data_IF_799882205254
#
_entry.id   IF_799882205254
#
_cell.length_a   1.000
_cell.length_b   1.000
_cell.length_c   1.000
_cell.angle_alpha   90.00
_cell.angle_beta   90.00
_cell.angle_gamma   90.00
#
_symmetry.space_group_name_H-M   'P 1'
#
loop_
_entity.id
_entity.type
_entity.pdbx_description
1 polymer ?
#
# COMPACT_ATOMS: atom_id res chain seq x y z
N UNK A 1 30.86 10.38 -60.58
CA UNK A 1 29.53 11.00 -59.46
C UNK A 1 28.92 9.76 -58.84
N UNK A 2 28.43 9.17 -59.33
CA UNK A 2 27.43 7.87 -58.64
C UNK A 2 27.97 6.90 -57.75
N UNK A 3 29.49 6.58 -58.32
CA UNK A 3 30.17 5.90 -57.80
C UNK A 3 30.95 6.03 -56.29
N UNK A 4 30.67 7.65 -56.07
CA UNK A 4 31.13 8.15 -54.64
C UNK A 4 30.03 8.52 -53.84
N UNK A 5 28.47 9.08 -54.31
CA UNK A 5 27.19 8.75 -53.38
C UNK A 5 26.88 7.41 -53.50
N UNK A 6 27.23 6.31 -53.71
CA UNK A 6 27.08 4.70 -53.96
C UNK A 6 27.66 4.68 -52.52
N UNK A 7 29.15 4.40 -52.81
CA UNK A 7 30.41 4.72 -51.37
C UNK A 7 29.96 5.56 -50.21
N UNK A 8 29.97 6.79 -50.65
CA UNK A 8 29.34 7.17 -48.99
C UNK A 8 27.62 7.10 -48.53
N UNK A 9 26.89 6.34 -49.43
CA UNK A 9 25.78 6.30 -48.71
C UNK A 9 25.70 4.99 -47.59
N UNK A 10 27.07 3.61 -48.20
CA UNK A 10 27.01 2.46 -47.81
C UNK A 10 28.22 2.85 -46.18
N UNK A 11 28.91 4.03 -46.38
CA UNK A 11 29.75 3.87 -44.69
C UNK A 11 28.75 5.05 -43.79
N UNK A 12 27.73 5.81 -44.28
CA UNK A 12 26.82 6.12 -43.68
C UNK A 12 25.54 5.17 -42.96
N UNK A 13 25.50 3.88 -43.58
CA UNK A 13 24.89 2.83 -43.23
C UNK A 13 25.37 2.26 -42.62
N UNK A 14 26.97 1.98 -42.98
CA UNK A 14 27.77 0.92 -41.30
C UNK A 14 27.91 1.67 -40.44
N UNK A 15 28.36 2.91 -40.15
CA UNK A 15 28.61 3.89 -39.17
C UNK A 15 27.83 3.92 -38.52
N UNK A 16 26.33 4.20 -38.79
CA UNK A 16 25.07 4.16 -38.23
C UNK A 16 24.24 2.58 -37.30
N UNK A 17 24.77 1.47 -38.14
CA UNK A 17 24.76 0.38 -37.45
C UNK A 17 25.60 0.29 -36.09
N UNK A 18 26.99 0.76 -36.22
CA UNK A 18 27.80 0.34 -36.02
C UNK A 18 27.47 1.31 -34.25
N UNK A 19 27.28 2.17 -34.49
CA UNK A 19 26.29 3.37 -33.64
C UNK A 19 25.54 2.66 -32.99
N UNK A 20 24.17 2.24 -33.56
CA UNK A 20 23.37 1.29 -33.01
C UNK A 20 23.77 0.28 -31.97
N UNK A 21 24.54 -0.50 -32.63
CA UNK A 21 25.07 -1.70 -31.70
C UNK A 21 26.16 -1.39 -30.71
N UNK A 22 26.71 -0.68 -30.95
CA UNK A 22 27.81 0.25 -29.72
C UNK A 22 26.61 0.49 -28.35
N UNK A 23 25.90 1.48 -28.81
CA UNK A 23 24.39 2.07 -27.64
C UNK A 23 24.04 0.98 -27.45
N UNK A 24 23.49 -0.09 -27.96
CA UNK A 24 22.91 -1.55 -27.63
C UNK A 24 23.72 -2.13 -26.45
N UNK A 25 25.21 -2.32 -26.86
CA UNK A 25 26.35 -2.81 -25.73
C UNK A 25 26.34 -2.02 -24.57
N UNK A 26 26.20 -0.76 -24.78
CA UNK A 26 26.42 0.22 -23.24
C UNK A 26 24.74 -0.11 -22.77
N UNK A 27 24.17 -0.30 -23.15
CA UNK A 27 22.83 -0.16 -22.51
C UNK A 27 22.50 -1.63 -21.68
N UNK A 28 22.99 -2.40 -22.69
CA UNK A 28 23.16 -4.36 -21.72
C UNK A 28 23.95 -3.99 -20.44
N UNK A 29 25.25 -3.31 -20.65
CA UNK A 29 26.20 -3.10 -19.51
C UNK A 29 25.47 -2.38 -18.18
N UNK A 30 24.52 -1.57 -18.30
CA UNK A 30 23.92 -0.53 -17.43
C UNK A 30 22.69 -0.95 -16.89
N UNK A 31 22.09 -2.00 -17.80
CA UNK A 31 21.47 -3.13 -17.26
C UNK A 31 21.63 -4.03 -16.20
N UNK A 32 22.85 -4.71 -16.66
CA UNK A 32 23.80 -5.76 -16.03
C UNK A 32 23.87 -4.94 -14.75
N UNK A 33 24.79 -3.58 -14.28
CA UNK A 33 24.94 -3.19 -13.69
C UNK A 33 24.15 -2.88 -12.52
N UNK A 34 22.84 -2.48 -12.96
CA UNK A 34 21.55 -2.34 -12.48
C UNK A 34 21.31 -3.49 -11.56
N UNK A 35 20.78 -4.54 -12.32
CA UNK A 35 20.74 -6.06 -11.63
C UNK A 35 21.59 -6.06 -10.73
N UNK A 36 22.91 -5.96 -10.70
CA UNK A 36 23.87 -6.67 -10.31
C UNK A 36 24.06 -5.20 -8.58
N UNK A 37 23.80 -4.27 -9.20
CA UNK A 37 23.25 -3.41 -7.56
C UNK A 37 22.07 -3.73 -7.04
N UNK A 38 20.96 -3.89 -7.71
CA UNK A 38 19.80 -4.79 -7.17
C UNK A 38 20.53 -5.99 -6.08
N UNK A 39 21.28 -7.03 -6.74
CA UNK A 39 21.84 -8.32 -6.26
C UNK A 39 22.75 -7.78 -4.79
N UNK A 40 23.08 -6.71 -5.14
CA UNK A 40 24.34 -7.17 -4.31
C UNK A 40 23.29 -6.43 -2.94
N UNK A 41 22.35 -5.24 -2.95
CA UNK A 41 22.16 -4.96 -1.96
C UNK A 41 21.22 -5.56 -0.66
N UNK A 42 20.11 -6.75 -1.70
CA UNK A 42 18.89 -7.08 -1.50
C UNK A 42 19.38 -8.62 -1.21
N UNK A 43 20.67 -8.83 -1.07
CA UNK A 43 21.50 -10.15 -1.22
C UNK A 43 20.85 -11.55 -2.23
N UNK A 44 20.43 -11.14 -3.06
CA UNK A 44 20.01 -12.19 -4.32
C UNK A 44 20.91 -12.14 -5.38
N UNK A 45 20.69 -13.61 -6.09
CA UNK A 45 21.69 -13.75 -7.18
C UNK A 45 21.58 -13.13 -8.28
N UNK A 46 22.43 -12.53 -9.17
CA UNK A 46 22.44 -11.99 -10.33
C UNK A 46 22.63 -13.36 -11.33
N UNK A 47 21.53 -13.65 -12.37
CA UNK A 47 21.97 -14.29 -13.79
C UNK A 47 22.12 -13.37 -14.73
N UNK A 48 22.92 -13.41 -15.59
CA UNK A 48 23.76 -13.16 -16.60
C UNK A 48 22.45 -13.58 -18.06
N UNK A 49 22.10 -12.56 -18.33
CA UNK A 49 21.72 -13.45 -19.45
C UNK A 49 22.23 -13.91 -20.87
N UNK A 50 21.49 -15.33 -21.33
CA UNK A 50 22.66 -15.69 -22.96
C UNK A 50 21.37 -15.40 -23.69
N UNK A 51 21.49 -16.25 -24.94
CA UNK A 51 21.02 -15.85 -26.04
C UNK A 51 19.41 -16.23 -25.82
N UNK A 52 19.13 -17.00 -24.66
CA UNK A 52 17.70 -17.78 -24.72
C UNK A 52 17.10 -17.21 -23.64
N UNK A 53 17.81 -16.36 -22.90
CA UNK A 53 17.28 -15.42 -21.49
C UNK A 53 17.80 -14.32 -21.26
N UNK A 54 16.89 -13.48 -20.53
CA UNK A 54 17.53 -12.68 -20.01
C UNK A 54 17.39 -12.39 -19.28
N UNK A 55 18.67 -11.25 -18.62
CA UNK A 55 19.51 -11.15 -17.26
C UNK A 55 18.48 -10.88 -16.13
N UNK A 56 18.16 -11.38 -14.96
CA UNK A 56 17.74 -11.35 -14.23
C UNK A 56 18.08 -11.15 -12.95
N UNK A 57 17.92 -10.49 -11.65
CA UNK A 57 18.44 -10.90 -10.23
C UNK A 57 17.09 -11.15 -9.40
N UNK A 58 17.55 -12.68 -8.53
CA UNK A 58 16.00 -13.16 -8.05
C UNK A 58 17.09 -13.96 -7.26
N UNK A 59 15.69 -14.22 -5.98
CA UNK A 59 16.41 -14.61 -4.51
C UNK A 59 15.45 -14.54 -3.57
N UNK A 60 15.88 -14.64 -2.28
CA UNK A 60 15.19 -14.80 -1.00
C UNK A 60 15.96 -13.36 -0.02
N UNK A 61 14.91 -12.52 0.14
CA UNK A 61 15.59 -11.79 1.15
C UNK A 61 14.34 -11.74 2.22
N UNK A 62 14.58 -11.65 3.33
CA UNK A 62 14.07 -11.45 4.46
C UNK A 62 12.66 -11.96 4.52
N UNK A 63 13.10 -13.53 4.46
CA UNK A 63 12.06 -15.04 3.65
C UNK A 63 10.65 -14.40 2.67
N UNK A 64 10.91 -13.26 1.60
CA UNK A 64 10.33 -13.14 0.55
C UNK A 64 11.16 -13.13 -0.88
N UNK A 65 10.72 -13.68 -1.38
CA UNK A 65 10.98 -14.16 -2.94
C UNK A 65 10.78 -13.01 -3.45
N UNK A 66 12.14 -12.48 -4.11
CA UNK A 66 12.50 -10.77 -5.07
C UNK A 66 13.10 -11.27 -6.64
N UNK A 67 12.15 -11.14 -7.71
CA UNK A 67 12.73 -11.09 -8.88
C UNK A 67 12.71 -9.85 -9.49
N UNK A 68 14.00 -9.14 -10.30
CA UNK A 68 13.57 -8.06 -11.04
C UNK A 68 14.64 -8.75 -12.36
N UNK A 69 13.65 -8.18 -13.74
CA UNK A 69 13.68 -8.93 -14.78
C UNK A 69 13.41 -8.23 -16.23
N UNK A 70 13.71 -8.16 -16.90
CA UNK A 70 13.19 -8.06 -18.20
C UNK A 70 12.45 -8.84 -19.36
N UNK A 71 11.22 -8.27 -19.66
CA UNK A 71 10.60 -9.46 -20.66
C UNK A 71 9.77 -8.56 -22.11
N UNK A 72 10.37 -9.28 -23.03
CA UNK A 72 10.17 -8.69 -24.45
C UNK A 72 8.22 -9.17 -25.10
N UNK A 73 7.45 -8.06 -25.21
CA UNK A 73 6.20 -8.88 -25.71
C UNK A 73 6.16 -8.59 -26.96
N UNK A 74 5.99 -9.02 -28.11
CA UNK A 74 5.36 -8.96 -29.50
C UNK A 74 4.38 -9.33 -29.73
N UNK A 75 3.23 -8.08 -30.37
CA UNK A 75 2.25 -8.59 -30.80
C UNK A 75 2.28 -8.91 -32.53
N UNK A 76 3.11 -9.04 -33.34
CA UNK A 76 3.73 -9.37 -34.66
C UNK A 76 4.07 -7.98 -35.32
N UNK A 77 3.54 -6.91 -35.02
CA UNK A 77 3.65 -5.59 -35.65
C UNK A 77 4.65 -4.82 -35.35
N UNK A 78 4.47 -5.31 -33.52
CA UNK A 78 5.82 -3.87 -32.89
C UNK A 78 5.92 -5.08 -31.82
N UNK A 79 7.67 -4.62 -31.09
CA UNK A 79 8.45 -5.06 -29.49
C UNK A 79 8.26 -4.34 -28.82
N UNK A 80 7.75 -4.91 -27.66
CA UNK A 80 8.07 -4.12 -26.91
C UNK A 80 8.84 -4.36 -25.43
N UNK A 81 9.87 -3.56 -24.88
CA UNK A 81 10.63 -4.82 -23.72
C UNK A 81 10.26 -3.99 -22.41
N UNK A 82 10.02 -4.30 -21.58
CA UNK A 82 9.83 -4.02 -19.63
C UNK A 82 10.68 -4.64 -18.91
N UNK A 83 10.82 -3.95 -18.56
CA UNK A 83 11.44 -3.96 -16.69
C UNK A 83 10.09 -4.31 -16.06
N UNK A 84 10.30 -5.51 -15.13
CA UNK A 84 9.28 -6.26 -14.33
C UNK A 84 10.45 -6.35 -13.10
N UNK A 85 9.81 -6.00 -11.74
CA UNK A 85 9.93 -6.09 -9.85
C UNK A 85 8.65 -6.84 -9.90
N UNK A 86 9.11 -8.07 -9.32
CA UNK A 86 8.12 -8.60 -8.52
C UNK A 86 8.61 -9.16 -7.22
N UNK A 87 8.05 -8.82 -5.97
CA UNK A 87 7.57 -9.28 -4.64
C UNK A 87 6.85 -10.31 -3.88
N UNK A 88 7.35 -11.55 -3.65
CA UNK A 88 6.20 -12.43 -3.12
C UNK A 88 5.89 -12.10 -1.22
N UNK A 89 4.65 -11.75 -1.09
CA UNK A 89 4.29 -11.67 0.49
C UNK A 89 3.56 -12.97 1.22
N UNK A 90 3.44 -12.74 2.30
CA UNK A 90 2.94 -14.00 3.03
C UNK A 90 1.51 -13.47 3.05
N UNK A 91 1.30 -12.22 2.60
CA UNK A 91 -0.51 -12.15 3.15
C UNK A 91 -1.50 -12.54 2.55
N UNK A 92 -2.99 -12.27 2.31
CA UNK A 92 -4.06 -13.07 2.16
C UNK A 92 -3.79 -12.94 0.74
N UNK A 93 -3.70 -13.80 -0.47
CA UNK A 93 -4.35 -13.49 -1.73
C UNK A 93 -5.23 -12.97 -2.04
N UNK A 94 -6.80 -12.70 -1.10
CA UNK A 94 -7.90 -12.05 -1.48
C UNK A 94 -7.50 -10.45 -1.34
N UNK A 95 -5.70 -10.06 -0.70
CA UNK A 95 -5.74 -8.48 0.20
C UNK A 95 -5.44 -8.16 -1.54
N UNK A 96 -5.74 -7.11 -2.14
CA UNK A 96 -5.44 -6.55 -3.48
C UNK A 96 -5.26 -5.02 -3.08
N UNK A 97 -4.43 -3.88 -3.47
CA UNK A 97 -3.77 -2.50 -3.67
C UNK A 97 -3.80 -2.38 -4.71
N UNK A 98 -4.42 -1.22 -5.51
CA UNK A 98 -3.72 -0.74 -6.41
C UNK A 98 -4.27 1.05 -6.52
N UNK A 99 -4.32 1.33 -7.77
CA UNK A 99 -4.47 2.85 -8.10
C UNK A 99 -5.51 2.57 -8.57
N UNK A 100 -6.25 3.89 -8.97
CA UNK A 100 -7.45 4.50 -9.21
C UNK A 100 -7.48 4.10 -10.83
N UNK A 101 -6.30 4.47 -11.32
CA UNK A 101 -5.78 4.59 -12.81
C UNK A 101 -6.11 3.00 -13.61
N UNK A 102 -5.42 2.06 -12.75
CA UNK A 102 -5.32 0.76 -13.00
C UNK A 102 -6.75 -0.09 -13.50
N UNK A 103 -7.75 0.40 -13.38
CA UNK A 103 -9.11 0.00 -12.82
C UNK A 103 -9.97 -1.03 -13.79
N UNK A 104 -9.25 -1.55 -14.98
CA UNK A 104 -9.92 -1.72 -15.62
C UNK A 104 -9.79 -3.38 -15.73
N UNK A 105 -8.95 -4.01 -14.55
CA UNK A 105 -8.87 -5.23 -14.06
C UNK A 105 -9.70 -6.08 -13.26
N UNK A 106 -9.29 -5.06 -12.19
CA UNK A 106 -9.62 -5.23 -10.67
C UNK A 106 -11.47 -5.25 -10.31
N UNK A 107 -12.34 -4.50 -10.72
CA UNK A 107 -13.52 -4.52 -10.27
C UNK A 107 -14.45 -5.76 -11.27
N UNK A 108 -13.62 -6.03 -12.36
CA UNK A 108 -14.11 -7.22 -13.44
C UNK A 108 -13.54 -8.52 -12.68
N UNK A 109 -12.18 -8.67 -11.56
CA UNK A 109 -12.02 -10.14 -10.69
C UNK A 109 -12.59 -9.92 -10.06
N UNK A 110 -13.01 -8.94 -9.03
CA UNK A 110 -13.12 -8.78 -7.54
C UNK A 110 -14.33 -9.32 -7.03
N UNK A 111 -15.66 -8.50 -7.90
CA UNK A 111 -17.08 -8.24 -7.82
C UNK A 111 -17.45 -7.50 -6.41
N UNK A 112 -16.61 -7.39 -5.41
CA UNK A 112 -16.85 -6.81 -4.14
C UNK A 112 -16.37 -5.18 -3.93
N UNK A 113 -17.13 -4.63 -3.02
CA UNK A 113 -17.23 -3.46 -2.65
C UNK A 113 -15.48 -3.04 -2.42
N UNK A 114 -15.30 -1.79 -2.55
CA UNK A 114 -14.11 -1.29 -2.30
C UNK A 114 -14.27 -0.68 -1.16
N UNK A 115 -12.68 -1.64 -0.14
CA UNK A 115 -12.67 -1.12 1.25
C UNK A 115 -12.32 0.09 1.51
N UNK A 116 -12.74 0.92 2.22
CA UNK A 116 -12.42 2.25 3.04
C UNK A 116 -11.54 2.34 4.42
N UNK A 117 -10.71 2.87 4.23
CA UNK A 117 -9.87 2.93 5.64
C UNK A 117 -10.22 4.19 6.53
N UNK A 118 -11.25 5.32 6.00
CA UNK A 118 -11.28 6.33 6.60
C UNK A 118 -10.45 7.32 6.42
N UNK A 119 -9.59 7.73 5.43
CA UNK A 119 -8.52 8.61 4.73
C UNK A 119 -8.42 8.63 3.33
N UNK A 120 -10.46 10.07 3.55
CA UNK A 120 -10.63 10.36 2.20
C UNK A 120 -9.74 10.58 1.50
N UNK A 121 -8.28 11.23 1.10
CA UNK A 121 -7.20 11.24 0.61
C UNK A 121 -6.70 10.28 -0.23
N UNK A 122 -6.48 9.17 0.42
CA UNK A 122 -6.07 7.94 0.16
C UNK A 122 -7.09 7.15 -0.24
N UNK A 123 -8.29 6.85 0.57
CA UNK A 123 -9.86 5.77 -0.19
C UNK A 123 -9.81 6.25 -1.49
N UNK A 124 -9.49 7.81 -2.12
CA UNK A 124 -10.31 7.98 -3.10
C UNK A 124 -8.86 7.62 -4.73
N UNK A 125 -7.73 7.64 -4.19
CA UNK A 125 -6.83 7.09 -4.60
C UNK A 125 -6.42 5.64 -4.88
N UNK A 126 -6.99 4.90 -3.98
CA UNK A 126 -6.13 3.52 -4.03
C UNK A 126 -7.56 2.70 -3.96
N UNK A 127 -7.63 1.81 -4.47
CA UNK A 127 -8.82 0.61 -4.62
C UNK A 127 -7.73 -0.57 -3.67
N UNK A 128 -8.77 -0.82 -2.59
CA UNK A 128 -8.51 -1.94 -1.54
C UNK A 128 -9.62 -2.82 -2.10
N UNK A 129 -9.01 -4.11 -1.71
CA UNK A 129 -9.56 -5.27 -1.62
C UNK A 129 -9.35 -6.25 -0.64
N UNK A 130 -10.34 -6.78 -0.24
CA UNK A 130 -9.57 -8.38 0.52
C UNK A 130 -10.85 -8.04 2.03
N UNK A 131 -10.42 -8.91 3.25
CA UNK A 131 -11.03 -8.92 4.09
C UNK A 131 -11.09 -7.36 4.89
N UNK A 132 -12.42 -6.94 5.15
CA UNK A 132 -12.14 -5.43 5.78
C UNK A 132 -11.13 -4.72 6.62
N UNK A 133 -11.45 -6.17 8.05
CA UNK A 133 -10.77 -5.74 9.14
C UNK A 133 -9.45 -5.82 9.40
N UNK A 134 -8.77 -7.14 8.15
CA UNK A 134 -7.50 -7.00 7.96
C UNK A 134 -6.65 -5.90 7.22
N UNK A 135 -7.79 -5.08 6.18
CA UNK A 135 -7.06 -4.57 5.53
C UNK A 135 -7.04 -3.04 6.19
N UNK A 136 -8.03 -2.47 6.90
CA UNK A 136 -7.70 -1.77 7.82
C UNK A 136 -7.00 -1.64 8.99
N UNK A 137 -6.69 -2.45 9.54
CA UNK A 137 -5.58 -3.00 10.19
C UNK A 137 -4.24 -2.65 9.91
N UNK A 138 -3.92 -3.11 8.85
CA UNK A 138 -2.90 -3.36 7.77
C UNK A 138 -2.23 -2.06 7.59
N UNK A 139 -3.01 -0.81 7.64
CA UNK A 139 -2.88 0.33 6.93
C UNK A 139 -2.84 1.38 7.83
N UNK A 140 -1.98 1.58 8.65
CA UNK A 140 -1.78 2.76 9.29
C UNK A 140 -1.08 4.05 8.58
N UNK A 141 -1.01 4.83 9.11
CA UNK A 141 -0.20 6.24 8.41
C UNK A 141 1.00 5.91 7.76
N UNK A 142 1.51 5.11 8.31
CA UNK A 142 2.96 4.80 7.94
C UNK A 142 2.88 4.66 6.09
N UNK A 143 2.31 2.75 6.26
CA UNK A 143 1.96 1.58 5.12
C UNK A 143 0.96 2.48 4.38
N UNK A 144 -0.17 3.23 4.44
CA UNK A 144 -0.91 4.19 3.58
C UNK A 144 0.20 5.40 2.73
N UNK A 145 1.38 5.88 3.82
CA UNK A 145 2.05 7.25 2.79
C UNK A 145 3.07 5.56 1.67
N UNK A 146 3.94 4.60 2.04
CA UNK A 146 4.02 3.96 1.09
C UNK A 146 3.30 3.10 -0.09
N UNK A 147 1.86 3.02 0.23
CA UNK A 147 1.21 2.18 -0.43
C UNK A 147 0.73 3.18 -1.54
N UNK A 148 0.53 4.76 -0.84
CA UNK A 148 0.55 5.69 -2.36
C UNK A 148 2.04 5.86 -3.02
N UNK A 149 2.87 6.09 -2.58
CA UNK A 149 4.31 5.56 -3.30
C UNK A 149 4.19 4.90 -4.24
N UNK A 150 4.18 3.50 -3.98
CA UNK A 150 4.46 2.90 -4.53
C UNK A 150 3.38 2.35 -5.57
N UNK A 151 2.13 2.84 -5.48
CA UNK A 151 0.91 3.09 -6.41
C UNK A 151 1.82 3.88 -7.42
N UNK A 152 2.07 5.31 -6.92
CA UNK A 152 2.64 6.31 -7.73
C UNK A 152 3.51 5.76 -8.61
N UNK A 153 4.73 4.59 -8.65
CA UNK A 153 5.06 4.01 -9.19
C UNK A 153 4.55 2.93 -10.36
N UNK A 154 3.49 2.54 -10.14
CA UNK A 154 3.03 1.41 -10.92
C UNK A 154 2.69 0.30 -10.60
N UNK A 155 3.11 -0.19 -9.21
CA UNK A 155 3.00 -0.98 -8.08
C UNK A 155 1.76 -1.59 -8.20
N UNK A 156 1.50 -2.72 -7.88
CA UNK A 156 -0.23 -3.28 -7.18
C UNK A 156 0.14 -4.58 -6.37
N UNK A 157 -0.47 -4.83 -5.37
CA UNK A 157 -0.34 -6.25 -4.76
C UNK A 157 -1.78 -6.94 -5.57
N UNK A 158 -1.04 -8.01 -5.74
CA UNK A 158 -2.68 -8.98 -6.32
C UNK A 158 -1.85 -10.15 -6.20
N UNK A 159 -2.95 -11.58 -5.58
CA UNK A 159 -3.07 -12.56 -5.12
C UNK A 159 -1.27 -12.82 -4.33
N UNK A 160 -1.31 -12.12 -4.04
CA UNK A 160 0.04 -12.35 -2.58
C UNK A 160 1.01 -11.96 -3.37
N UNK A 161 1.25 -11.55 -4.21
CA UNK A 161 2.46 -10.84 -4.49
C UNK A 161 2.68 -9.44 -4.99
N UNK A 162 3.42 -8.22 -5.04
CA UNK A 162 3.83 -6.98 -5.28
C UNK A 162 4.16 -6.67 -6.76
N UNK A 163 3.79 -6.51 -7.83
CA UNK A 163 4.39 -6.18 -9.09
C UNK A 163 4.17 -5.16 -9.95
N UNK A 164 5.15 -4.34 -10.49
CA UNK A 164 5.65 -2.99 -10.90
C UNK A 164 6.20 -3.74 -12.27
N UNK A 165 5.66 -3.06 -13.27
CA UNK A 165 6.19 -3.18 -14.73
C UNK A 165 6.48 -1.73 -15.31
N UNK A 166 7.62 -1.32 -15.77
CA UNK A 166 7.96 -0.31 -16.84
C UNK A 166 8.38 -0.55 -17.96
N UNK A 167 7.93 0.27 -19.36
CA UNK A 167 8.52 0.25 -20.34
C UNK A 167 9.81 0.44 -20.62
N UNK A 168 10.46 -0.58 -21.30
CA UNK A 168 12.20 -0.41 -21.28
C UNK A 168 12.86 -0.53 -20.45
N UNK A 169 14.02 -0.92 -20.30
CA UNK A 169 14.91 -1.67 -19.40
C UNK A 169 15.63 -0.14 -18.57
N UNK A 170 15.25 -0.43 -17.13
CA UNK A 170 15.76 0.54 -15.94
C UNK A 170 17.42 0.62 -15.97
N UNK A 171 17.89 0.89 -16.81
CA UNK A 171 19.82 1.21 -16.90
C UNK A 171 20.20 2.48 -15.31
N UNK A 172 19.38 2.88 -14.99
CA UNK A 172 19.40 3.54 -13.96
C UNK A 172 19.67 3.08 -12.26
N UNK A 173 20.57 2.18 -12.11
CA UNK A 173 20.97 1.88 -10.93
C UNK A 173 20.19 2.04 -9.34
N UNK A 174 20.41 3.73 -9.16
CA UNK A 174 19.69 4.39 -8.36
C UNK A 174 18.08 4.28 -8.13
N UNK A 175 17.26 4.74 -9.92
CA UNK A 175 15.83 4.29 -9.86
C UNK A 175 15.44 2.80 -9.59
N UNK A 176 16.40 1.96 -10.24
CA UNK A 176 16.09 0.71 -10.05
C UNK A 176 16.06 0.52 -8.31
N UNK A 177 16.88 0.52 -7.85
CA UNK A 177 17.07 0.52 -6.53
C UNK A 177 15.86 0.72 -5.46
N UNK A 178 15.41 2.41 -5.99
CA UNK A 178 14.51 3.11 -5.27
C UNK A 178 13.00 2.44 -5.70
N UNK A 179 12.75 2.03 -6.93
CA UNK A 179 11.91 1.07 -7.06
C UNK A 179 11.27 0.20 -6.37
N UNK A 180 12.68 -1.20 -5.99
CA UNK A 180 12.83 -2.17 -5.68
C UNK A 180 11.98 -2.13 -3.58
N UNK A 181 13.20 -0.96 -3.18
CA UNK A 181 13.16 -0.67 -2.20
C UNK A 181 12.00 -0.27 -1.72
N UNK A 182 11.29 0.72 -2.34
CA UNK A 182 10.09 1.53 -2.10
C UNK A 182 8.78 -0.61 -2.24
N UNK A 183 8.34 -0.87 -2.81
CA UNK A 183 7.73 -2.28 -2.97
C UNK A 183 8.43 -3.39 -1.64
N UNK A 184 9.76 -3.20 -1.34
CA UNK A 184 10.05 -3.82 -0.04
C UNK A 184 9.89 -3.47 1.04
N UNK A 185 9.82 -2.15 1.20
CA UNK A 185 9.32 -1.38 2.65
C UNK A 185 7.93 -1.23 2.78
N UNK A 186 6.92 -1.41 1.79
CA UNK A 186 5.71 -1.82 2.00
C UNK A 186 5.24 -3.13 1.91
N UNK A 187 5.72 -3.92 1.75
CA UNK A 187 5.25 -5.49 1.70
C UNK A 187 6.11 -5.74 3.52
N UNK A 188 7.16 -5.32 4.09
CA UNK A 188 7.26 -5.16 5.25
C UNK A 188 6.57 -4.46 6.19
N UNK A 189 6.27 -3.68 5.68
CA UNK A 189 4.84 -2.39 6.39
C UNK A 189 3.52 -3.11 6.71
N UNK A 190 3.56 -3.95 5.62
CA UNK A 190 2.02 -4.71 5.67
C UNK A 190 1.87 -5.86 6.08
N UNK A 191 3.21 -6.66 6.51
CA UNK A 191 3.42 -8.24 6.94
C UNK A 191 3.09 -8.10 8.38
N UNK A 192 3.50 -6.65 9.38
CA UNK A 192 3.50 -6.75 10.91
C UNK A 192 3.83 -7.91 11.66
N UNK A 193 4.84 -8.92 10.89
CA UNK A 193 5.27 -9.63 11.89
C UNK A 193 4.99 -9.85 13.28
N UNK A 194 4.06 -10.95 14.12
CA UNK A 194 4.21 -10.84 15.78
C UNK A 194 2.72 -10.22 16.14
N UNK A 195 2.54 -9.21 15.68
CA UNK A 195 1.20 -8.54 15.90
C UNK A 195 -0.34 -9.05 15.12
N UNK A 196 -1.21 -9.33 16.44
CA UNK A 196 -2.57 -9.62 16.23
C UNK A 196 -3.36 -8.17 15.15
N UNK A 197 -4.44 -8.65 14.72
CA UNK A 197 -5.46 -7.70 14.00
C UNK A 197 -5.61 -6.57 15.01
N UNK A 198 -5.99 -7.12 16.14
CA UNK A 198 -6.72 -6.63 17.13
C UNK A 198 -5.97 -5.10 17.48
N UNK A 199 -4.24 -5.91 17.69
CA UNK A 199 -3.33 -5.06 18.40
C UNK A 199 -3.42 -3.47 17.23
N UNK A 200 -3.24 -4.19 15.71
CA UNK A 200 -3.24 -3.49 14.92
C UNK A 200 -3.95 -1.79 14.64
N UNK A 201 -5.61 -2.83 15.21
CA UNK A 201 -6.42 -1.77 15.20
C UNK A 201 -7.07 -1.18 16.39
N UNK A 202 -6.44 -1.42 17.46
CA UNK A 202 -6.09 -0.84 18.80
C UNK A 202 -5.16 0.54 18.44
N UNK A 203 -3.87 0.10 17.63
CA UNK A 203 -3.02 1.00 17.71
C UNK A 203 -2.83 2.30 16.72
N UNK A 204 -4.01 1.78 15.62
CA UNK A 204 -4.44 2.63 14.48
C UNK A 204 -5.67 3.89 15.37
N UNK A 205 -5.80 3.19 16.49
CA UNK A 205 -7.04 3.91 16.88
C UNK A 205 -7.29 4.78 17.71
N UNK A 206 -5.51 4.55 18.19
CA UNK A 206 -5.09 5.52 19.64
C UNK A 206 -4.16 6.92 19.05
N UNK A 207 -3.06 6.14 17.87
CA UNK A 207 -2.34 7.06 17.18
C UNK A 207 -2.52 7.80 16.17
N UNK A 208 -3.26 6.79 15.34
CA UNK A 208 -3.36 7.17 13.70
C UNK A 208 -3.71 9.08 13.50
N UNK A 209 -3.20 9.69 12.68
CA UNK A 209 -3.56 11.58 12.72
C UNK A 209 -4.86 11.81 11.90
N UNK A 210 -5.60 10.94 11.67
CA UNK A 210 -6.62 10.79 10.57
C UNK A 210 -8.03 10.26 11.59
N UNK A 211 -8.64 11.15 11.91
CA UNK A 211 -9.76 11.00 12.82
C UNK A 211 -10.61 9.94 12.15
N UNK A 212 -10.58 9.76 11.15
CA UNK A 212 -11.61 8.94 10.49
C UNK A 212 -10.89 7.43 10.23
N UNK A 213 -9.79 7.64 10.14
CA UNK A 213 -9.27 5.76 9.96
C UNK A 213 -9.18 5.75 11.55
N UNK A 214 -9.45 6.33 12.69
CA UNK A 214 -9.00 5.92 13.98
C UNK A 214 -10.55 5.78 14.20
N UNK A 215 -11.51 6.45 13.84
CA UNK A 215 -13.23 6.28 14.13
C UNK A 215 -13.41 4.32 13.15
N UNK A 216 -12.49 4.13 11.98
CA UNK A 216 -12.80 3.10 11.19
C UNK A 216 -12.84 1.48 12.16
N UNK A 217 -11.09 2.10 12.74
CA UNK A 217 -10.48 0.89 13.30
C UNK A 217 -11.40 1.08 14.90
N UNK A 218 -11.49 1.79 15.40
CA UNK A 218 -12.53 1.56 16.53
C UNK A 218 -13.95 0.65 16.19
N UNK A 219 -14.51 1.36 15.74
CA UNK A 219 -15.49 0.31 14.92
C UNK A 219 -15.22 -0.84 14.95
N UNK A 220 -14.11 -1.26 14.21
CA UNK A 220 -14.20 -2.95 13.73
C UNK A 220 -13.62 -3.32 14.49
N UNK A 221 -12.55 -2.23 15.80
CA UNK A 221 -12.20 -3.49 16.96
C UNK A 221 -13.49 -3.76 18.19
N UNK A 222 -14.49 -2.20 17.92
CA UNK A 222 -15.40 -2.82 19.14
C UNK A 222 -16.27 -4.01 18.78
N UNK A 223 -16.40 -4.76 17.31
CA UNK A 223 -16.93 -5.50 17.06
C UNK A 223 -16.52 -6.69 17.35
N UNK A 224 -15.03 -6.55 17.33
CA UNK A 224 -14.49 -7.95 18.07
C UNK A 224 -13.94 -8.05 18.96
N UNK A 225 -13.83 -7.32 20.12
CA UNK A 225 -13.09 -7.08 21.57
C UNK A 225 -14.14 -7.29 22.19
N UNK A 226 -13.88 -7.99 23.38
CA UNK A 226 -15.61 -7.81 24.65
C UNK A 226 -15.28 -6.49 25.20
N UNK A 227 -13.56 -6.08 25.90
CA UNK A 227 -13.50 -4.98 26.36
C UNK A 227 -12.12 -4.48 25.92
N UNK A 228 -11.85 -3.04 26.09
CA UNK A 228 -10.45 -2.84 26.19
C UNK A 228 -9.62 -2.10 27.42
N UNK A 229 -8.73 -2.02 27.33
CA UNK A 229 -7.57 -1.46 27.95
C UNK A 229 -8.14 -0.97 28.70
N UNK A 230 -7.84 -0.24 30.06
CA UNK A 230 -8.81 0.72 30.71
C UNK A 230 -7.60 2.06 30.08
N UNK A 231 -6.54 1.96 29.74
CA UNK A 231 -5.67 3.01 29.61
C UNK A 231 -6.19 3.41 28.09
N UNK A 232 -6.21 2.33 27.67
CA UNK A 232 -7.32 2.86 26.20
C UNK A 232 -8.22 3.76 26.30
N UNK A 233 -9.08 3.26 27.03
CA UNK A 233 -10.97 4.06 27.73
C UNK A 233 -10.50 5.11 27.64
N UNK A 234 -9.52 5.50 28.51
CA UNK A 234 -9.32 6.82 29.19
C UNK A 234 -8.55 7.88 27.89
N UNK A 235 -7.69 7.38 27.10
CA UNK A 235 -6.94 7.88 25.98
C UNK A 235 -8.11 8.31 24.90
N UNK A 236 -9.50 7.39 24.60
CA UNK A 236 -10.21 7.78 23.94
C UNK A 236 -11.31 8.64 23.98
N UNK A 237 -11.85 8.56 25.41
CA UNK A 237 -12.72 8.94 25.79
C UNK A 237 -11.84 10.96 25.71
N UNK A 238 -10.57 10.86 25.50
CA UNK A 238 -9.98 12.39 25.71
C UNK A 238 -9.48 12.60 24.45
N UNK A 239 -9.75 11.62 23.38
CA UNK A 239 -9.46 11.91 21.67
C UNK A 239 -9.90 13.55 21.40
N UNK A 240 -8.93 13.93 20.47
CA UNK A 240 -9.49 15.00 20.06
C UNK A 240 -10.64 15.20 18.92
N UNK A 241 -11.13 14.01 18.66
CA UNK A 241 -12.40 14.02 17.69
C UNK A 241 -13.66 13.48 18.34
N UNK A 242 -14.66 14.25 18.77
CA UNK A 242 -15.80 14.02 19.12
C UNK A 242 -16.52 13.07 18.84
N UNK A 243 -16.33 12.41 17.60
CA UNK A 243 -17.14 11.09 17.09
C UNK A 243 -16.26 9.54 17.69
N UNK A 244 -14.87 9.96 17.34
CA UNK A 244 -14.30 9.03 18.57
C UNK A 244 -14.70 8.82 20.02
N UNK A 245 -14.30 9.76 20.60
CA UNK A 245 -15.29 10.23 22.15
C UNK A 245 -16.45 9.12 22.34
N UNK A 246 -17.41 9.78 21.59
CA UNK A 246 -18.78 9.36 21.70
C UNK A 246 -19.07 7.61 21.43
N UNK A 247 -18.17 6.85 20.31
CA UNK A 247 -18.41 6.12 20.10
C UNK A 247 -17.90 5.14 21.19
N UNK A 248 -16.67 5.42 22.13
CA UNK A 248 -16.66 4.67 22.92
C UNK A 248 -17.55 5.16 24.07
N UNK A 249 -17.60 6.49 24.48
CA UNK A 249 -18.51 6.34 25.60
C UNK A 249 -19.61 6.07 25.38
N UNK A 250 -20.62 5.19 24.24
CA UNK A 250 -21.35 4.28 24.42
C UNK A 250 -21.08 2.64 24.80
N UNK A 251 -20.17 2.55 25.34
CA UNK A 251 -19.58 1.36 24.93
C UNK A 251 -19.29 1.34 26.81
N UNK A 252 -18.25 2.20 27.16
CA UNK A 252 -17.71 1.95 28.92
C UNK A 252 -18.66 2.73 29.64
N UNK A 253 -20.00 2.73 29.33
CA UNK A 253 -20.78 3.04 30.56
C UNK A 253 -20.54 4.84 31.73
N UNK A 254 -20.29 4.31 32.82
CA UNK A 254 -20.68 5.47 33.64
C UNK A 254 -19.22 6.27 33.82
N UNK A 255 -18.21 5.32 33.20
CA UNK A 255 -16.99 6.11 32.84
C UNK A 255 -16.81 7.32 32.05
N UNK A 256 -18.00 7.13 30.98
CA UNK A 256 -18.32 8.18 30.07
C UNK A 256 -18.94 9.76 30.39
N UNK A 257 -19.14 9.57 31.80
CA UNK A 257 -20.48 10.53 32.23
C UNK A 257 -19.98 11.82 32.13
N UNK A 258 -18.54 12.63 32.60
CA UNK A 258 -17.87 13.30 32.55
C UNK A 258 -17.72 13.71 31.00
N UNK A 259 -17.37 13.44 30.02
CA UNK A 259 -16.85 13.54 28.34
C UNK A 259 -18.24 13.74 27.92
N UNK A 260 -19.33 13.10 28.04
CA UNK A 260 -20.68 13.27 27.80
C UNK A 260 -21.33 14.13 28.36
N UNK A 261 -21.19 14.74 29.36
CA UNK A 261 -21.71 16.15 29.91
C UNK A 261 -21.10 17.63 29.00
N UNK A 262 -19.93 17.26 28.96
CA UNK A 262 -18.93 18.24 28.10
C UNK A 262 -19.30 18.43 27.02
N UNK A 263 -19.72 17.20 26.05
CA UNK A 263 -19.79 17.50 24.86
C UNK A 263 -21.33 17.92 24.73
N UNK A 264 -22.49 17.79 25.51
CA UNK A 264 -23.60 17.97 25.76
C UNK A 264 -23.80 19.25 25.55
N UNK A 265 -22.58 20.22 26.38
CA UNK A 265 -22.54 21.62 26.75
C UNK A 265 -22.11 22.57 25.67
N UNK A 266 -21.17 21.70 24.90
CA UNK A 266 -20.14 22.70 24.35
C UNK A 266 -21.03 23.04 23.03
N UNK A 267 -21.25 24.71 23.18
CA UNK A 267 -22.13 24.89 22.30
C UNK A 267 -21.39 25.43 20.84
N UNK A 268 -20.35 24.82 20.96
CA UNK A 268 -19.08 25.17 19.30
C UNK A 268 -19.74 24.14 18.70
N UNK A 269 -20.51 22.88 19.25
CA UNK A 269 -20.09 21.51 18.24
C UNK A 269 -22.19 21.77 18.09
N UNK A 270 -22.36 21.14 16.60
CA UNK A 270 -23.62 21.19 15.69
C UNK A 270 -24.31 20.67 16.85
N UNK A 271 -25.62 20.83 16.89
CA UNK A 271 -26.82 20.33 17.21
C UNK A 271 -27.17 18.53 17.18
N UNK A 272 -26.80 17.65 16.41
CA UNK A 272 -26.42 16.29 16.21
C UNK A 272 -25.73 15.89 17.27
N UNK A 273 -24.32 16.33 17.05
CA UNK A 273 -23.41 15.87 18.27
C UNK A 273 -23.81 15.73 19.62
N UNK A 274 -24.06 17.08 20.00
CA UNK A 274 -24.86 17.29 21.35
C UNK A 274 -25.53 16.72 22.09
N UNK A 275 -26.92 16.39 20.68
CA UNK A 275 -28.10 15.39 21.00
C UNK A 275 -27.60 14.04 21.43
N UNK A 276 -27.11 13.81 20.60
CA UNK A 276 -26.59 12.41 20.65
C UNK A 276 -25.57 11.90 21.98
N UNK A 277 -24.52 12.81 22.56
CA UNK A 277 -24.37 13.11 23.88
C UNK A 277 -25.70 12.87 25.17
N UNK A 278 -26.67 13.66 24.99
CA UNK A 278 -27.85 14.00 25.69
C UNK A 278 -28.80 12.02 25.80
N UNK A 279 -28.71 11.85 24.44
CA UNK A 279 -28.92 10.36 24.29
C UNK A 279 -28.25 9.08 25.17
N UNK A 280 -27.28 9.57 24.84
CA UNK A 280 -26.27 8.66 25.75
C UNK A 280 -26.25 8.64 27.00
N UNK A 281 -26.12 9.74 27.76
CA UNK A 281 -26.40 9.93 29.03
C UNK A 281 -27.70 9.68 29.90
N UNK A 282 -28.90 10.05 28.65
CA UNK A 282 -30.27 9.18 29.29
C UNK A 282 -30.33 7.94 29.59
N UNK A 283 -29.63 6.77 28.23
CA UNK A 283 -29.30 5.35 28.30
C UNK A 283 -29.00 5.35 29.01
N UNK A 284 -27.88 5.53 30.29
CA UNK A 284 -26.50 4.74 31.10
C UNK A 284 -27.19 5.46 32.34
N UNK A 285 -28.10 6.83 32.34
CA UNK A 285 -28.66 6.17 34.04
C UNK A 285 -30.12 5.48 33.89
N UNK A 286 -30.67 5.42 33.09
CA UNK A 286 -31.66 4.26 32.56
C UNK A 286 -31.15 3.16 33.52
N UNK A 287 -29.73 2.27 32.36
CA UNK A 287 -29.15 1.44 32.50
C UNK A 287 -29.01 0.74 34.56
N UNK A 288 -28.12 2.33 35.28
CA UNK A 288 -27.79 2.47 36.50
C UNK A 288 -29.38 2.67 37.03
N UNK A 289 -30.24 2.42 37.10
CA UNK A 289 -31.77 2.59 37.69
C UNK A 289 -32.01 1.56 37.87
N UNK A 290 -31.96 0.92 36.50
CA UNK A 290 -32.38 -0.62 36.11
C UNK A 290 -31.10 -1.89 37.11
N UNK A 291 -30.38 -1.41 37.15
CA UNK A 291 -29.23 -1.76 38.13
C UNK A 291 -29.49 -1.93 39.40
N UNK A 292 -30.04 -1.51 40.05
CA UNK A 292 -30.47 -1.05 41.46
C UNK A 292 -31.65 -1.48 41.69
N UNK A 293 -32.56 -2.27 41.21
CA UNK A 293 -33.82 -2.40 41.16
C UNK A 293 -33.78 -3.46 41.70
#
# INVERSE_FOLDING_TARGET
MAVLLVGGLIFLFTTLIVLIVYWMHLHEKAWAAALQAVAKKYGLTYEPGGWLSASKSEGIHEGRHICVDSYTVSTGKSSQTFTRIVVKTQLSRSLCIDSEGVMSSLKKAFGGDDVRVGDAKFDDKMLLNGNEVEVAARLDYRTRQLAYKAAKMGASLKGGEFKLTKSGKITDQAKLLGMVGAIVDLANALEHQGQSVNEMLLQNTLSDPKAGVRRRNLTLLLERVPQLPANAIDQLLADTDVVVRLTIAEVVGESAFPVLKEIAEDQSLSTNRRGRAIVLLARHCQAIAEAVQ
#
